data_IF_092116234070
#
_entry.id   IF_092116234070
#
_cell.length_a   1.000
_cell.length_b   1.000
_cell.length_c   1.000
_cell.angle_alpha   90.00
_cell.angle_beta   90.00
_cell.angle_gamma   90.00
#
_symmetry.space_group_name_H-M   'P 1'
#
loop_
_entity.id
_entity.type
_entity.pdbx_description
1 polymer ?
#
# COMPACT_ATOMS: atom_id res chain seq x y z
N UNK A 1 29.98 -59.59 -69.54
CA UNK A 1 30.43 -57.75 -70.00
C UNK A 1 30.97 -57.32 -68.32
N UNK A 2 32.19 -57.27 -68.72
CA UNK A 2 33.14 -57.00 -67.67
C UNK A 2 32.83 -55.43 -67.01
N UNK A 3 32.78 -55.03 -65.92
CA UNK A 3 32.58 -53.75 -65.69
C UNK A 3 34.13 -53.24 -64.79
N UNK A 4 35.23 -52.95 -65.51
CA UNK A 4 36.54 -52.27 -65.16
C UNK A 4 36.69 -51.29 -64.55
N UNK A 5 37.05 -50.56 -63.10
CA UNK A 5 37.72 -50.20 -62.52
C UNK A 5 37.99 -47.90 -62.34
N UNK A 6 37.66 -47.51 -62.18
CA UNK A 6 38.49 -46.02 -61.65
C UNK A 6 38.42 -45.70 -60.47
N UNK A 7 39.60 -45.98 -59.55
CA UNK A 7 39.67 -45.31 -58.75
C UNK A 7 40.38 -43.52 -59.14
N UNK A 8 40.13 -43.04 -58.26
CA UNK A 8 41.02 -41.92 -57.89
C UNK A 8 40.92 -41.07 -56.64
N UNK A 9 41.58 -40.73 -55.63
CA UNK A 9 41.58 -40.27 -54.36
C UNK A 9 42.61 -38.93 -54.80
N UNK A 10 41.85 -37.92 -54.13
CA UNK A 10 43.06 -36.80 -53.77
C UNK A 10 43.09 -35.29 -54.33
N UNK A 11 42.13 -34.04 -53.84
CA UNK A 11 42.92 -33.28 -53.91
C UNK A 11 42.49 -32.60 -52.73
N UNK A 12 43.04 -31.47 -51.56
CA UNK A 12 43.27 -30.99 -50.46
C UNK A 12 42.67 -29.03 -50.50
N UNK A 13 42.24 -28.92 -49.71
CA UNK A 13 42.88 -27.64 -49.17
C UNK A 13 42.14 -26.50 -50.05
N UNK A 14 41.32 -25.37 -49.97
CA UNK A 14 40.88 -23.63 -49.42
C UNK A 14 39.29 -23.74 -49.79
N UNK A 15 38.94 -23.61 -48.47
CA UNK A 15 38.11 -22.94 -47.75
C UNK A 15 37.92 -22.13 -46.22
N UNK A 16 38.67 -23.09 -45.43
CA UNK A 16 38.61 -22.72 -44.11
C UNK A 16 38.80 -21.81 -43.36
N UNK A 17 39.08 -20.70 -44.78
CA UNK A 17 39.57 -19.23 -44.07
C UNK A 17 38.20 -18.57 -43.92
N UNK A 18 37.18 -17.74 -44.73
CA UNK A 18 36.20 -17.57 -45.02
C UNK A 18 35.27 -17.91 -44.15
N UNK A 19 34.60 -19.06 -43.81
CA UNK A 19 34.01 -19.69 -42.77
C UNK A 19 34.28 -19.29 -41.25
N UNK A 20 35.73 -19.44 -41.13
CA UNK A 20 36.46 -19.11 -40.05
C UNK A 20 36.08 -17.44 -39.87
N UNK A 21 36.15 -16.54 -40.73
CA UNK A 21 35.87 -15.40 -40.35
C UNK A 21 34.34 -14.64 -40.00
N UNK A 22 33.51 -15.72 -40.94
CA UNK A 22 31.81 -15.54 -40.47
C UNK A 22 31.57 -16.22 -39.50
N UNK A 23 32.40 -17.23 -38.69
CA UNK A 23 31.57 -17.64 -37.46
C UNK A 23 32.60 -16.53 -36.32
N UNK A 24 33.32 -15.81 -36.40
CA UNK A 24 33.92 -14.66 -35.32
C UNK A 24 32.90 -13.19 -35.68
N UNK A 25 33.30 -13.19 -36.82
CA UNK A 25 32.01 -11.77 -37.00
C UNK A 25 30.42 -12.57 -36.05
N UNK A 26 30.03 -13.34 -36.32
CA UNK A 26 28.95 -13.86 -35.52
C UNK A 26 28.84 -14.41 -33.92
N UNK A 27 29.91 -14.53 -33.79
CA UNK A 27 30.39 -14.46 -32.44
C UNK A 27 30.73 -13.24 -31.77
N UNK A 28 31.42 -11.95 -32.50
CA UNK A 28 31.57 -10.64 -31.87
C UNK A 28 29.83 -9.84 -31.95
N UNK A 29 29.02 -10.84 -32.90
CA UNK A 29 27.90 -10.14 -32.74
C UNK A 29 27.07 -10.92 -31.54
N UNK A 30 27.30 -12.04 -31.36
CA UNK A 30 25.92 -12.49 -30.37
C UNK A 30 26.86 -11.90 -29.00
N UNK A 31 27.89 -11.72 -28.85
CA UNK A 31 28.44 -10.84 -27.58
C UNK A 31 28.16 -9.94 -27.73
N UNK A 32 27.76 -8.54 -28.61
CA UNK A 32 27.46 -7.45 -28.31
C UNK A 32 25.64 -7.75 -28.42
N UNK A 33 25.12 -8.31 -28.28
CA UNK A 33 23.60 -8.51 -28.17
C UNK A 33 23.36 -8.64 -26.40
N UNK A 34 23.88 -8.75 -25.69
CA UNK A 34 24.45 -9.19 -24.29
C UNK A 34 24.56 -7.36 -23.81
N UNK A 35 25.50 -7.05 -24.52
CA UNK A 35 26.18 -5.84 -23.55
C UNK A 35 25.12 -4.41 -24.07
N UNK A 36 24.58 -4.83 -25.55
CA UNK A 36 23.59 -3.68 -25.60
C UNK A 36 22.35 -3.21 -24.92
N UNK A 37 21.65 -5.03 -24.73
CA UNK A 37 20.79 -4.87 -23.88
C UNK A 37 20.77 -4.80 -22.09
N UNK A 38 21.73 -5.20 -21.96
CA UNK A 38 23.02 -4.67 -20.75
C UNK A 38 22.33 -3.07 -20.16
N UNK A 39 23.23 -2.11 -21.14
CA UNK A 39 23.30 -1.10 -21.72
C UNK A 39 21.95 -0.32 -21.67
N UNK A 40 21.20 -0.46 -22.28
CA UNK A 40 19.56 0.04 -22.22
C UNK A 40 18.96 -0.45 -21.35
N UNK A 41 19.37 -1.49 -20.40
CA UNK A 41 18.63 -1.41 -19.15
C UNK A 41 19.15 -0.49 -17.86
N UNK A 42 20.81 -0.34 -18.10
CA UNK A 42 21.19 0.78 -17.32
C UNK A 42 20.87 2.32 -17.41
N UNK A 43 20.26 2.35 -19.02
CA UNK A 43 19.66 3.42 -19.24
C UNK A 43 18.59 4.08 -18.89
N UNK A 44 17.16 2.96 -18.41
CA UNK A 44 16.04 2.90 -18.41
C UNK A 44 16.39 3.60 -16.90
N UNK A 45 16.12 4.59 -16.56
CA UNK A 45 16.16 5.18 -15.01
C UNK A 45 14.77 4.29 -14.41
N UNK A 46 15.04 3.91 -13.27
CA UNK A 46 14.38 2.83 -12.49
C UNK A 46 12.89 3.81 -12.54
N UNK A 47 12.17 3.21 -13.11
CA UNK A 47 10.42 3.61 -13.14
C UNK A 47 10.37 4.37 -11.93
N UNK A 48 9.94 5.65 -10.97
CA UNK A 48 9.41 5.25 -9.81
C UNK A 48 8.61 4.32 -9.44
N UNK A 49 9.13 3.16 -8.93
CA UNK A 49 8.19 2.17 -7.64
C UNK A 49 7.27 2.88 -7.36
N UNK A 50 5.70 3.27 -7.53
CA UNK A 50 4.82 4.01 -7.13
C UNK A 50 4.70 2.85 -5.92
N UNK A 51 4.98 3.05 -4.83
CA UNK A 51 5.61 2.19 -3.64
C UNK A 51 4.29 2.50 -3.02
N UNK A 52 3.03 1.60 -3.69
CA UNK A 52 1.36 1.55 -3.10
C UNK A 52 1.73 1.80 -1.19
N UNK A 53 1.16 3.09 -1.26
CA UNK A 53 0.97 3.72 0.50
C UNK A 53 1.04 2.32 1.37
N UNK A 54 1.82 2.68 1.48
CA UNK A 54 1.44 1.19 2.95
C UNK A 54 0.84 1.61 4.53
N UNK A 55 -0.14 0.81 5.14
CA UNK A 55 -0.65 1.09 6.26
C UNK A 55 0.52 1.49 7.01
N UNK A 56 0.33 2.89 7.96
CA UNK A 56 1.38 3.25 9.04
C UNK A 56 1.40 2.21 9.82
N UNK A 57 2.43 2.19 10.46
CA UNK A 57 2.89 1.00 11.85
C UNK A 57 3.12 2.51 12.74
N UNK A 58 2.27 1.75 14.00
CA UNK A 58 2.07 2.45 15.32
C UNK A 58 0.56 3.43 15.27
N UNK A 59 -0.34 3.18 14.62
CA UNK A 59 -1.70 4.01 14.35
C UNK A 59 -1.93 4.66 15.71
N UNK A 60 -2.24 5.21 16.35
CA UNK A 60 -2.79 5.53 17.75
C UNK A 60 -4.20 4.51 17.59
N UNK A 61 -4.48 3.56 18.82
CA UNK A 61 -5.03 2.69 19.12
C UNK A 61 -6.68 3.55 19.95
N UNK A 62 -8.07 2.73 19.15
CA UNK A 62 -9.13 3.62 19.70
C UNK A 62 -9.95 3.01 20.44
N UNK A 63 -10.34 2.84 21.24
CA UNK A 63 -11.66 2.31 22.20
C UNK A 63 -12.85 2.70 22.21
N UNK A 64 -13.03 3.87 22.30
CA UNK A 64 -14.32 4.25 21.89
C UNK A 64 -14.77 4.45 23.45
N UNK A 65 -13.93 4.89 24.47
CA UNK A 65 -14.11 4.42 26.03
C UNK A 65 -14.55 6.18 26.66
N UNK A 66 -15.54 6.10 27.52
CA UNK A 66 -15.44 7.95 28.12
C UNK A 66 -14.22 8.11 28.24
N UNK A 67 -14.00 9.32 27.92
CA UNK A 67 -12.90 10.40 27.81
C UNK A 67 -11.86 10.60 27.03
N UNK A 68 -12.09 9.44 25.80
CA UNK A 68 -11.04 9.02 24.99
C UNK A 68 -11.50 10.64 23.89
N UNK A 69 -10.50 11.22 23.22
CA UNK A 69 -11.52 12.56 22.07
C UNK A 69 -11.24 11.72 20.78
N UNK A 70 -12.38 11.20 20.47
CA UNK A 70 -12.36 11.14 18.68
C UNK A 70 -11.85 11.72 18.06
N UNK A 71 -12.05 12.83 17.85
CA UNK A 71 -11.52 13.97 17.31
C UNK A 71 -10.03 14.58 16.98
N UNK A 72 -9.23 14.07 18.12
CA UNK A 72 -7.87 14.25 18.53
C UNK A 72 -7.71 13.20 17.95
N UNK A 73 -7.93 11.71 17.62
CA UNK A 73 -7.51 10.66 17.49
C UNK A 73 -8.03 10.03 15.51
N UNK A 74 -9.21 11.17 15.55
CA UNK A 74 -9.21 11.06 13.48
C UNK A 74 -7.98 12.01 13.38
N UNK A 75 -7.49 13.32 13.60
CA UNK A 75 -6.64 13.65 12.99
C UNK A 75 -5.33 13.02 12.78
N UNK A 76 -4.64 12.29 14.17
CA UNK A 76 -3.94 11.58 14.33
C UNK A 76 -3.46 10.67 13.47
N UNK A 77 -4.81 9.80 13.16
CA UNK A 77 -4.81 8.75 12.10
C UNK A 77 -4.53 9.38 10.41
N UNK A 78 -5.23 10.46 10.56
CA UNK A 78 -5.32 11.38 9.45
C UNK A 78 -3.78 11.97 8.88
N UNK A 79 -3.23 12.46 10.24
CA UNK A 79 -1.97 13.02 10.01
C UNK A 79 -0.46 12.24 9.38
N UNK A 80 -0.99 11.22 10.25
CA UNK A 80 0.17 9.58 10.46
C UNK A 80 0.24 9.11 8.62
N UNK A 81 -1.12 8.96 8.03
CA UNK A 81 -1.64 8.08 6.75
C UNK A 81 -0.82 9.42 5.69
N UNK A 82 -1.21 10.60 5.79
CA UNK A 82 -0.71 11.67 4.92
C UNK A 82 1.13 11.73 4.60
N UNK A 83 1.91 11.27 6.01
CA UNK A 83 3.31 11.15 6.34
C UNK A 83 3.29 10.51 4.92
N UNK A 84 2.56 8.98 5.47
CA UNK A 84 3.01 7.41 4.67
C UNK A 84 2.52 7.58 3.15
N UNK A 85 2.33 8.69 2.53
CA UNK A 85 1.82 9.25 0.98
C UNK A 85 0.50 8.85 0.98
N UNK A 86 -1.02 8.49 1.38
CA UNK A 86 -1.72 8.37 1.43
C UNK A 86 -2.53 9.94 1.41
N UNK A 87 -4.03 10.01 0.49
CA UNK A 87 -4.04 11.11 0.27
C UNK A 87 -5.30 11.25 1.66
N UNK A 88 -4.83 12.95 1.92
CA UNK A 88 -6.14 13.17 3.17
C UNK A 88 -7.34 13.34 2.64
N UNK A 89 -7.81 13.74 1.61
CA UNK A 89 -8.81 14.06 0.81
C UNK A 89 -10.42 12.75 1.81
N UNK A 90 -11.21 13.71 1.35
CA UNK A 90 -12.66 13.17 2.08
C UNK A 90 -13.47 12.44 1.07
N UNK A 91 -12.44 12.16 -0.14
CA UNK A 91 -13.18 11.41 -1.39
C UNK A 91 -12.60 9.64 -0.79
N UNK A 92 -11.49 9.86 0.16
CA UNK A 92 -10.51 8.45 0.01
C UNK A 92 -11.00 7.66 0.38
N UNK A 93 -11.57 6.50 0.30
CA UNK A 93 -12.11 5.49 0.09
C UNK A 93 -10.86 4.16 1.25
N UNK A 94 -9.82 4.66 1.46
CA UNK A 94 -8.78 3.73 2.23
C UNK A 94 -8.43 3.80 3.47
N UNK A 95 -8.82 5.38 3.80
CA UNK A 95 -8.48 5.79 5.16
C UNK A 95 -9.23 5.04 6.18
N UNK A 96 -10.56 4.82 6.09
CA UNK A 96 -11.34 4.34 6.74
C UNK A 96 -11.14 2.89 7.09
N UNK A 97 -10.68 1.98 6.05
CA UNK A 97 -10.08 0.75 6.72
C UNK A 97 -8.67 0.61 7.52
N UNK A 98 -7.63 1.45 7.23
CA UNK A 98 -6.08 2.39 8.12
C UNK A 98 -6.99 2.65 9.28
N UNK A 99 -7.75 3.18 9.39
CA UNK A 99 -8.14 3.66 10.94
C UNK A 99 -9.10 2.58 11.36
N UNK A 100 -9.60 1.79 10.92
CA UNK A 100 -10.43 0.50 11.35
C UNK A 100 -9.34 -0.43 11.93
N UNK A 101 -8.61 -0.42 11.31
CA UNK A 101 -6.99 -1.38 11.61
C UNK A 101 -6.77 -0.94 13.47
N UNK A 102 -6.50 0.16 13.49
CA UNK A 102 -6.65 0.67 15.02
C UNK A 102 -7.61 1.04 16.04
N UNK A 103 -8.98 0.73 15.60
CA UNK A 103 -9.95 0.68 16.36
C UNK A 103 -9.84 -0.75 17.59
N UNK A 104 -10.45 -1.07 18.53
CA UNK A 104 -10.08 -1.76 19.57
C UNK A 104 -11.22 -1.76 20.22
N UNK A 105 -11.84 -3.05 21.22
CA UNK A 105 -12.97 -2.97 21.44
C UNK A 105 -13.20 -1.97 22.60
N UNK A 106 -14.90 -1.46 22.36
CA UNK A 106 -16.10 -1.87 21.61
C UNK A 106 -15.73 -0.75 20.30
N UNK A 107 -14.63 -0.21 20.05
CA UNK A 107 -15.01 1.02 18.65
C UNK A 107 -14.81 -0.10 17.60
N UNK A 108 -14.09 -1.19 17.40
CA UNK A 108 -13.75 -2.06 16.69
C UNK A 108 -14.84 -2.92 16.20
N UNK A 109 -15.81 -3.22 16.87
CA UNK A 109 -17.77 -3.68 16.73
C UNK A 109 -17.97 -2.75 15.70
N UNK A 110 -18.10 -1.77 16.31
CA UNK A 110 -19.02 -0.62 15.64
C UNK A 110 -18.48 -0.46 14.26
N UNK A 111 -17.09 -0.42 14.33
CA UNK A 111 -16.73 -0.15 12.65
C UNK A 111 -17.31 -1.34 11.78
N UNK A 112 -16.87 -2.43 12.47
CA UNK A 112 -17.16 -3.62 11.53
C UNK A 112 -19.16 -3.30 11.15
N UNK A 113 -19.62 -2.96 12.08
CA UNK A 113 -21.69 -2.70 11.88
C UNK A 113 -21.27 -1.77 10.87
N UNK A 114 -20.74 -0.39 10.99
CA UNK A 114 -20.49 0.41 9.99
C UNK A 114 -19.99 0.27 8.82
N UNK A 115 -18.91 -0.85 8.51
CA UNK A 115 -18.72 -1.47 7.32
C UNK A 115 -19.94 -2.13 6.61
N UNK A 116 -20.46 -3.14 7.23
CA UNK A 116 -21.32 -3.94 6.75
C UNK A 116 -22.33 -3.28 5.91
N UNK A 117 -23.16 -2.12 6.96
CA UNK A 117 -23.89 -1.36 6.61
C UNK A 117 -23.94 -0.33 5.45
N UNK A 118 -23.14 0.19 5.40
CA UNK A 118 -22.14 1.51 4.16
C UNK A 118 -21.63 0.60 3.06
N UNK A 119 -22.82 1.38 1.90
CA UNK A 119 -21.92 0.77 0.38
C UNK A 119 -21.15 0.75 0.22
N UNK A 120 -19.94 -0.13 -0.30
CA UNK A 120 -18.17 0.23 -0.50
C UNK A 120 -18.12 1.60 -1.38
N UNK A 121 -19.03 2.41 -1.82
CA UNK A 121 -18.78 3.25 -2.75
C UNK A 121 -18.90 4.66 -1.79
N UNK A 122 -19.79 4.51 -0.62
CA UNK A 122 -20.22 5.30 -0.04
C UNK A 122 -19.20 5.63 1.74
N UNK A 123 -18.04 4.49 1.71
CA UNK A 123 -17.11 4.34 2.34
C UNK A 123 -15.92 5.39 2.32
N UNK A 124 -16.26 6.36 2.39
CA UNK A 124 -15.04 7.50 2.37
C UNK A 124 -15.13 8.35 3.24
N UNK A 125 -13.59 8.72 3.69
CA UNK A 125 -12.99 9.24 4.76
C UNK A 125 -14.36 10.32 5.66
N UNK A 126 -14.84 11.12 4.83
CA UNK A 126 -15.51 11.90 5.04
C UNK A 126 -16.74 11.15 6.20
N UNK A 127 -17.80 10.48 5.64
CA UNK A 127 -19.01 9.65 5.90
C UNK A 127 -18.24 8.68 6.90
N UNK A 128 -17.20 8.32 7.28
CA UNK A 128 -16.57 7.79 8.21
C UNK A 128 -16.20 8.68 9.44
N UNK A 129 -15.90 9.86 9.44
CA UNK A 129 -15.46 10.60 10.14
C UNK A 129 -16.68 11.73 10.85
N UNK A 130 -17.54 11.70 9.93
CA UNK A 130 -19.21 11.98 10.47
C UNK A 130 -19.64 11.07 11.46
N UNK A 131 -19.58 9.51 11.27
CA UNK A 131 -20.29 9.21 11.65
C UNK A 131 -19.85 8.46 12.97
N UNK A 132 -18.22 8.27 12.91
CA UNK A 132 -17.29 8.13 13.93
C UNK A 132 -17.15 8.97 15.01
N UNK A 133 -17.99 10.62 14.96
CA UNK A 133 -17.87 11.89 15.33
C UNK A 133 -19.17 12.08 16.39
N UNK A 134 -20.63 11.36 15.37
CA UNK A 134 -21.65 11.28 15.80
C UNK A 134 -22.19 9.76 17.17
N UNK A 135 -21.38 8.86 16.73
CA UNK A 135 -21.07 8.02 17.97
C UNK A 135 -20.46 7.94 19.06
N UNK A 136 -19.42 8.76 18.87
CA UNK A 136 -18.75 9.23 19.99
C UNK A 136 -18.19 10.12 20.76
N UNK A 137 -18.76 11.04 20.02
CA UNK A 137 -18.63 12.54 20.24
C UNK A 137 -19.78 13.00 21.77
N UNK A 138 -20.81 13.04 21.29
CA UNK A 138 -22.25 13.12 21.98
C UNK A 138 -22.18 12.27 23.25
N UNK A 139 -21.92 11.10 23.31
CA UNK A 139 -22.02 10.49 24.25
C UNK A 139 -21.20 11.08 25.89
N UNK A 140 -20.03 11.71 25.47
CA UNK A 140 -19.60 12.19 26.43
C UNK A 140 -19.95 13.66 27.21
N UNK A 141 -20.12 14.49 26.24
CA UNK A 141 -20.63 16.34 26.76
C UNK A 141 -21.50 16.05 27.81
N UNK A 142 -23.07 15.56 27.21
CA UNK A 142 -24.31 15.39 28.28
C UNK A 142 -24.24 14.24 29.49
N UNK A 143 -22.99 13.51 29.24
CA UNK A 143 -22.97 12.76 30.35
C UNK A 143 -21.83 12.98 31.73
N UNK A 144 -21.05 13.87 31.01
CA UNK A 144 -19.67 14.79 31.94
C UNK A 144 -20.74 15.91 32.39
N UNK A 145 -21.36 16.45 32.00
CA UNK A 145 -22.28 17.54 32.48
C UNK A 145 -23.11 17.34 33.59
N UNK A 146 -23.89 15.90 33.17
CA UNK A 146 -24.59 15.04 34.34
C UNK A 146 -24.15 14.83 35.48
N UNK A 147 -22.73 14.33 35.49
CA UNK A 147 -21.66 13.68 36.51
C UNK A 147 -21.46 14.96 37.40
N UNK A 148 -20.90 16.20 36.06
CA UNK A 148 -20.61 17.66 37.18
C UNK A 148 -21.81 17.61 37.76
N UNK A 149 -23.20 17.98 37.44
CA UNK A 149 -24.17 18.69 38.09
C UNK A 149 -24.39 17.63 39.18
N UNK A 150 -24.34 16.39 39.40
CA UNK A 150 -24.82 15.43 40.12
C UNK A 150 -23.93 15.63 41.42
N UNK A 151 -22.18 16.09 41.00
CA UNK A 151 -20.88 16.60 42.16
C UNK A 151 -21.75 17.91 42.79
N UNK A 152 -22.23 18.70 42.45
CA UNK A 152 -22.21 19.88 42.60
C UNK A 152 -23.79 19.66 44.12
N UNK A 153 -24.70 19.01 43.22
CA UNK A 153 -25.61 18.74 44.25
C UNK A 153 -26.01 18.04 45.49
N UNK A 154 -24.48 16.95 45.21
CA UNK A 154 -23.85 16.23 46.56
C UNK A 154 -23.17 17.15 47.57
N UNK A 155 -22.17 17.90 46.92
CA UNK A 155 -21.74 19.08 47.67
C UNK A 155 -22.33 20.01 48.62
N UNK A 156 -23.78 20.58 48.16
CA UNK A 156 -24.43 21.52 48.51
C UNK A 156 -25.13 21.03 49.68
N UNK A 157 -25.59 19.37 49.94
CA UNK A 157 -26.29 18.36 50.68
C UNK A 157 -25.21 18.09 51.87
N UNK A 158 -24.12 18.35 51.52
CA UNK A 158 -23.06 17.82 53.15
C UNK A 158 -22.88 19.39 53.95
N UNK A 159 -23.76 20.51 53.55
CA UNK A 159 -23.29 21.98 54.26
C UNK A 159 -24.55 22.07 55.47
N UNK A 160 -25.39 20.76 55.60
CA UNK A 160 -26.19 21.40 56.96
C UNK A 160 -25.95 20.49 58.30
#
# INVERSE_FOLDING_TARGET
MASKTRKNTQEAATDHGEGQNTLEAQLADLRAEPATLRANRQVQPARPTETRPRVPSGLPKFKGKRGEDVRQWLFQVETLCRIHGHDGDNANTTLPSIAGTAMEDPASGWFLFWASRTPAEEQTWARFTRDALARFEASNYQAVLRQKLRQLRQLDDIED
#
